data_IF_742629669960
#
_entry.id   IF_742629669960
#
_cell.length_a   1.000
_cell.length_b   1.000
_cell.length_c   1.000
_cell.angle_alpha   90.00
_cell.angle_beta   90.00
_cell.angle_gamma   90.00
#
_symmetry.space_group_name_H-M   'P 1'
#
loop_
_entity.id
_entity.type
_entity.pdbx_description
1 polymer ?
#
# COMPACT_ATOMS: atom_id res chain seq x y z
N UNK A 1 -11.73 -57.84 -2.35
CA UNK A 1 -13.34 -57.11 -2.59
C UNK A 1 -13.22 -56.37 -3.09
N UNK A 2 -13.95 -56.36 -4.35
CA UNK A 2 -13.76 -55.50 -5.69
C UNK A 2 -15.09 -54.53 -5.15
N UNK A 3 -14.83 -53.51 -5.02
CA UNK A 3 -16.06 -52.82 -4.84
C UNK A 3 -16.56 -51.69 -5.38
N UNK A 4 -16.29 -52.26 -7.05
CA UNK A 4 -17.00 -51.82 -8.25
C UNK A 4 -18.31 -52.76 -8.38
N UNK A 5 -17.69 -54.60 -7.67
CA UNK A 5 -18.90 -55.16 -8.08
C UNK A 5 -19.89 -54.78 -7.33
N UNK A 6 -19.63 -54.57 -6.09
CA UNK A 6 -20.71 -54.12 -4.68
C UNK A 6 -21.65 -52.92 -5.51
N UNK A 7 -20.71 -52.46 -6.35
CA UNK A 7 -21.69 -50.54 -6.96
C UNK A 7 -22.68 -51.47 -8.03
N UNK A 8 -22.07 -52.28 -8.71
CA UNK A 8 -23.20 -52.76 -9.76
C UNK A 8 -24.09 -53.28 -9.30
N UNK A 9 -23.99 -54.01 -8.30
CA UNK A 9 -25.09 -55.24 -7.83
C UNK A 9 -26.23 -54.20 -6.95
N UNK A 10 -25.61 -53.37 -6.27
CA UNK A 10 -26.57 -52.40 -5.91
C UNK A 10 -26.75 -51.00 -6.12
N UNK A 11 -27.75 -50.64 -7.24
CA UNK A 11 -27.52 -49.34 -7.73
C UNK A 11 -28.04 -47.99 -6.82
N UNK A 12 -29.09 -48.43 -5.76
CA UNK A 12 -29.82 -48.07 -4.66
C UNK A 12 -29.01 -47.33 -4.08
N UNK A 13 -27.88 -48.30 -2.92
CA UNK A 13 -26.68 -48.17 -2.21
C UNK A 13 -25.86 -47.14 -3.00
N UNK A 14 -25.86 -46.90 -4.05
CA UNK A 14 -24.39 -46.10 -4.97
C UNK A 14 -25.15 -44.43 -4.98
N UNK A 15 -26.43 -44.63 -5.63
CA UNK A 15 -26.68 -43.47 -5.59
C UNK A 15 -27.55 -42.85 -4.31
N UNK A 16 -27.36 -43.54 -3.01
CA UNK A 16 -27.54 -43.06 -1.79
C UNK A 16 -26.22 -42.26 -1.25
N UNK A 17 -25.15 -43.29 -1.46
CA UNK A 17 -24.09 -42.90 -1.13
C UNK A 17 -23.33 -41.29 -1.71
N UNK A 18 -23.42 -41.47 -3.40
CA UNK A 18 -23.18 -40.45 -4.19
C UNK A 18 -24.00 -39.09 -4.08
N UNK A 19 -25.21 -39.47 -3.18
CA UNK A 19 -26.33 -37.98 -2.74
C UNK A 19 -25.83 -37.56 -1.47
N UNK A 20 -25.47 -38.75 -0.24
CA UNK A 20 -24.63 -37.70 0.75
C UNK A 20 -23.88 -37.39 0.25
N UNK A 21 -22.70 -37.67 -0.22
CA UNK A 21 -21.42 -36.92 -0.44
C UNK A 21 -21.60 -35.95 -1.25
N UNK A 22 -22.56 -35.34 -2.27
CA UNK A 22 -23.08 -34.34 -2.86
C UNK A 22 -23.31 -32.88 -1.61
N UNK A 23 -24.25 -33.39 -1.15
CA UNK A 23 -25.01 -32.70 0.14
C UNK A 23 -24.20 -32.13 1.38
N UNK A 24 -23.21 -33.61 1.83
CA UNK A 24 -21.60 -33.46 2.94
C UNK A 24 -20.97 -32.19 1.90
N UNK A 25 -20.57 -32.22 0.64
CA UNK A 25 -19.74 -31.17 -0.02
C UNK A 25 -20.19 -30.18 0.02
N UNK A 26 -21.81 -29.76 -0.36
CA UNK A 26 -22.38 -29.00 -0.44
C UNK A 26 -22.31 -27.34 1.01
N UNK A 27 -22.65 -28.58 1.79
CA UNK A 27 -22.39 -28.03 3.29
C UNK A 27 -21.67 -27.46 4.10
N UNK A 28 -20.59 -28.53 3.66
CA UNK A 28 -19.01 -28.15 3.85
C UNK A 28 -18.27 -27.23 2.45
N UNK A 29 -18.68 -26.71 1.95
CA UNK A 29 -18.42 -25.69 1.14
C UNK A 29 -18.88 -24.51 1.70
N UNK A 30 -20.19 -24.18 2.37
CA UNK A 30 -20.53 -23.12 2.92
C UNK A 30 -19.96 -22.66 4.33
N UNK A 31 -19.46 -23.79 4.72
CA UNK A 31 -18.77 -23.66 6.55
C UNK A 31 -17.30 -23.19 6.33
N UNK A 32 -16.31 -23.53 4.74
CA UNK A 32 -15.46 -22.90 4.57
C UNK A 32 -15.17 -21.89 4.72
N UNK A 33 -14.38 -21.10 5.85
CA UNK A 33 -14.31 -19.57 6.22
C UNK A 33 -13.25 -19.24 4.98
N UNK A 34 -13.36 -18.82 3.79
CA UNK A 34 -12.44 -18.07 3.23
C UNK A 34 -11.49 -16.71 3.73
N UNK A 35 -10.51 -17.88 4.61
CA UNK A 35 -9.74 -16.28 5.58
C UNK A 35 -9.58 -15.72 4.07
N UNK A 36 -9.66 -14.30 3.96
CA UNK A 36 -9.21 -13.00 3.44
C UNK A 36 -7.66 -12.86 4.01
N UNK A 37 -7.07 -13.06 3.49
CA UNK A 37 -5.43 -12.48 3.52
C UNK A 37 -6.01 -11.42 4.57
N UNK A 38 -5.48 -11.34 6.15
CA UNK A 38 -5.06 -10.48 6.39
C UNK A 38 -4.62 -9.10 5.58
N UNK A 39 -5.20 -8.19 4.93
CA UNK A 39 -5.21 -6.94 4.41
C UNK A 39 -3.82 -6.59 5.33
N UNK A 40 -2.72 -6.51 5.26
CA UNK A 40 -1.52 -5.80 6.37
C UNK A 40 -1.61 -4.80 5.65
N UNK A 41 -2.61 -3.53 5.78
CA UNK A 41 -1.79 -2.42 5.55
C UNK A 41 -0.64 -1.60 6.13
N UNK A 42 0.21 -1.83 5.41
CA UNK A 42 1.27 -0.85 6.24
C UNK A 42 0.93 0.79 6.06
N UNK A 43 0.80 1.42 7.16
CA UNK A 43 1.12 2.85 7.06
C UNK A 43 1.99 3.35 6.35
N UNK A 44 1.15 4.09 4.76
CA UNK A 44 1.64 4.36 4.04
C UNK A 44 1.60 5.98 3.58
N UNK A 45 2.22 6.89 3.58
CA UNK A 45 2.22 8.25 2.85
C UNK A 45 3.00 8.41 1.92
N UNK A 46 2.44 9.42 1.42
CA UNK A 46 2.89 10.05 -0.41
C UNK A 46 2.78 11.32 -0.43
N UNK A 47 3.94 12.06 -0.79
CA UNK A 47 4.35 13.15 -0.53
C UNK A 47 4.25 13.63 -2.14
N UNK A 48 4.16 14.57 -2.97
CA UNK A 48 3.79 15.20 -4.30
C UNK A 48 4.67 16.28 -4.08
N UNK A 49 5.81 16.53 -4.78
CA UNK A 49 6.00 18.28 -5.13
C UNK A 49 6.09 18.28 -6.49
N UNK A 50 5.80 19.64 -6.86
CA UNK A 50 5.71 20.27 -8.30
C UNK A 50 6.67 21.31 -7.97
N UNK A 51 7.25 21.69 -9.61
CA UNK A 51 7.79 22.43 -9.88
C UNK A 51 8.12 22.51 -11.40
N UNK A 52 7.17 23.55 -12.28
CA UNK A 52 6.82 23.43 -13.42
C UNK A 52 8.50 23.63 -14.01
N UNK A 53 8.38 23.29 -15.26
CA UNK A 53 9.43 23.43 -16.50
C UNK A 53 10.77 22.83 -15.71
N UNK A 54 11.03 22.39 -14.99
CA UNK A 54 12.10 21.63 -14.49
C UNK A 54 11.96 19.87 -14.97
N UNK A 55 13.49 19.71 -15.08
CA UNK A 55 13.72 18.34 -16.02
C UNK A 55 13.61 17.48 -14.67
N UNK A 56 13.67 16.03 -15.06
CA UNK A 56 13.12 15.13 -14.44
C UNK A 56 14.91 15.02 -13.32
N UNK A 57 16.10 15.21 -13.81
CA UNK A 57 17.09 15.49 -12.92
C UNK A 57 17.24 16.07 -11.97
N UNK A 58 16.68 17.32 -12.46
CA UNK A 58 16.81 18.88 -11.89
C UNK A 58 15.83 18.33 -10.74
N UNK A 59 14.67 17.49 -10.80
CA UNK A 59 13.68 17.48 -9.21
C UNK A 59 14.76 16.28 -8.63
N UNK A 60 15.31 15.78 -8.83
CA UNK A 60 15.71 14.68 -7.81
C UNK A 60 16.26 15.06 -7.61
N UNK A 61 17.80 16.06 -7.78
CA UNK A 61 18.31 16.69 -7.06
C UNK A 61 18.64 17.67 -6.67
N UNK A 62 17.36 18.77 -6.53
CA UNK A 62 17.45 19.98 -6.30
C UNK A 62 15.48 20.01 -4.93
N UNK A 63 14.95 18.70 -5.22
CA UNK A 63 13.58 18.75 -4.19
C UNK A 63 13.54 17.43 -3.53
N UNK A 64 13.93 16.15 -4.45
CA UNK A 64 13.97 15.48 -4.00
C UNK A 64 14.82 14.98 -3.18
N UNK A 65 16.19 15.06 -3.05
CA UNK A 65 16.97 14.60 -2.22
C UNK A 65 17.58 15.64 -0.98
N UNK A 66 16.68 16.62 -1.11
CA UNK A 66 16.98 17.31 0.20
C UNK A 66 15.57 16.75 1.27
N UNK A 67 14.42 16.84 0.35
CA UNK A 67 13.59 15.57 1.28
C UNK A 67 13.73 14.35 1.90
N UNK A 68 14.07 13.95 1.17
CA UNK A 68 14.85 12.19 1.32
C UNK A 68 15.73 12.55 2.66
N UNK A 69 16.67 13.77 2.69
CA UNK A 69 17.45 13.53 3.60
C UNK A 69 17.06 13.86 5.32
N UNK A 70 15.45 15.40 4.93
CA UNK A 70 15.25 15.30 5.87
C UNK A 70 14.32 14.10 6.66
N UNK A 71 13.26 13.58 5.88
CA UNK A 71 12.77 12.40 5.69
C UNK A 71 13.10 11.24 6.76
N UNK A 72 14.57 11.06 6.09
CA UNK A 72 15.47 10.02 6.44
C UNK A 72 15.88 10.08 8.23
N UNK A 73 15.29 10.77 8.97
CA UNK A 73 15.90 11.24 10.18
C UNK A 73 14.36 10.71 11.09
N UNK A 74 13.17 10.39 10.13
CA UNK A 74 12.04 10.28 11.41
C UNK A 74 12.19 8.53 11.76
N UNK A 75 11.72 8.52 13.04
CA UNK A 75 11.95 6.86 13.84
C UNK A 75 11.04 6.22 12.62
N UNK A 76 11.03 4.47 12.18
CA UNK A 76 9.89 4.00 12.35
C UNK A 76 9.58 3.97 10.58
N UNK A 77 10.47 4.54 9.96
CA UNK A 77 10.40 4.33 8.23
C UNK A 77 11.30 3.00 8.08
N UNK A 78 10.48 2.02 7.33
CA UNK A 78 10.51 0.54 6.80
C UNK A 78 10.88 0.98 5.50
N UNK A 79 10.29 1.53 4.92
CA UNK A 79 10.58 2.06 3.20
C UNK A 79 10.94 3.13 2.85
N UNK A 80 11.74 3.61 1.72
CA UNK A 80 11.30 5.13 0.51
C UNK A 80 11.70 4.97 -0.23
N UNK A 81 10.87 5.46 -0.91
CA UNK A 81 11.11 5.47 -2.75
C UNK A 81 10.30 6.28 -3.48
N UNK A 82 10.96 7.16 -3.57
CA UNK A 82 10.86 8.32 -4.76
C UNK A 82 11.06 8.32 -6.17
N UNK A 83 10.17 8.94 -6.92
CA UNK A 83 9.83 9.25 -8.31
C UNK A 83 9.98 10.13 -9.05
N UNK A 84 10.74 10.51 -9.76
CA UNK A 84 10.86 11.99 -10.38
C UNK A 84 10.37 12.18 -11.71
N UNK A 85 9.79 12.93 -12.28
CA UNK A 85 9.65 12.89 -13.65
C UNK A 85 9.30 14.48 -14.31
N UNK A 86 9.06 14.72 -14.94
CA UNK A 86 9.50 16.07 -15.86
C UNK A 86 8.33 17.38 -14.68
N UNK A 87 8.70 18.52 -13.87
CA UNK A 87 8.04 19.05 -13.21
C UNK A 87 8.05 18.61 -12.20
N UNK A 88 7.54 16.81 -11.65
CA UNK A 88 6.82 16.36 -10.19
C UNK A 88 7.93 15.73 -9.65
N UNK A 89 7.43 15.35 -8.89
CA UNK A 89 8.50 14.13 -8.00
C UNK A 89 7.40 13.74 -6.43
N UNK A 90 6.86 12.52 -6.27
CA UNK A 90 6.73 11.43 -5.72
C UNK A 90 7.60 10.75 -4.65
N UNK A 91 7.26 10.82 -3.59
CA UNK A 91 8.28 10.47 -2.43
C UNK A 91 6.61 9.63 -1.95
N UNK A 92 7.10 8.21 -2.05
CA UNK A 92 6.24 7.09 -1.08
C UNK A 92 6.98 6.77 -0.01
N UNK A 93 6.34 7.03 1.24
CA UNK A 93 7.18 6.43 2.64
C UNK A 93 6.30 5.49 3.53
N UNK A 94 6.97 3.96 3.57
CA UNK A 94 5.98 2.89 4.24
C UNK A 94 6.91 3.02 5.72
N UNK A 95 5.75 2.71 6.74
CA UNK A 95 6.26 3.33 8.22
C UNK A 95 5.92 1.74 8.64
N UNK A 96 6.71 1.35 9.77
CA UNK A 96 6.05 -0.02 10.41
C UNK A 96 4.87 -0.16 10.60
N UNK A 97 4.82 -1.41 10.79
CA UNK A 97 3.08 -1.82 11.38
C UNK A 97 2.66 -1.13 12.55
N UNK A 98 3.40 -1.03 13.74
CA UNK A 98 3.25 -0.77 15.03
C UNK A 98 3.88 0.70 15.32
N UNK A 99 3.73 1.72 14.09
CA UNK A 99 3.65 2.77 14.28
C UNK A 99 2.26 3.49 13.99
N UNK A 100 1.87 4.66 14.66
CA UNK A 100 1.12 5.24 14.78
C UNK A 100 0.62 6.10 13.46
N UNK A 101 -0.10 6.39 12.44
CA UNK A 101 -0.54 6.64 11.18
C UNK A 101 -0.33 8.30 11.17
N UNK A 102 -1.20 8.79 12.50
CA UNK A 102 -1.14 10.35 12.86
C UNK A 102 0.19 10.79 13.43
N UNK A 103 0.83 10.38 14.38
CA UNK A 103 2.25 11.08 14.69
C UNK A 103 3.15 10.80 13.44
N UNK A 104 3.01 9.89 12.65
CA UNK A 104 4.08 9.96 11.61
C UNK A 104 3.49 10.75 10.78
N UNK A 105 2.48 11.15 10.13
CA UNK A 105 1.58 12.28 9.61
C UNK A 105 2.25 14.10 9.56
N UNK A 106 2.07 14.32 11.43
CA UNK A 106 2.99 15.22 11.92
C UNK A 106 4.33 15.16 11.53
N UNK A 107 5.13 14.69 11.72
CA UNK A 107 6.53 14.32 11.78
C UNK A 107 6.95 14.39 10.74
N UNK A 108 5.79 14.30 9.57
CA UNK A 108 6.57 14.24 8.19
C UNK A 108 6.32 15.63 7.88
N UNK A 109 5.18 15.96 8.89
CA UNK A 109 4.53 17.64 8.04
C UNK A 109 5.96 18.37 8.77
N UNK A 110 6.41 18.09 9.71
CA UNK A 110 7.59 18.80 10.57
C UNK A 110 8.78 18.94 9.60
N UNK A 111 9.09 17.69 9.08
CA UNK A 111 10.36 17.47 8.21
C UNK A 111 10.08 17.87 6.89
N UNK A 112 8.80 18.14 6.48
CA UNK A 112 8.54 18.76 5.27
C UNK A 112 8.68 20.70 5.32
N UNK A 113 8.62 21.32 6.74
CA UNK A 113 8.60 22.53 6.41
C UNK A 113 9.99 23.11 6.72
N UNK A 114 10.97 22.14 7.14
CA UNK A 114 11.97 22.10 7.40
C UNK A 114 12.73 22.09 6.34
N UNK A 115 12.23 21.14 5.49
CA UNK A 115 13.49 20.99 4.16
C UNK A 115 12.92 22.32 3.11
N UNK A 116 11.25 22.42 3.14
CA UNK A 116 11.01 23.33 2.58
C UNK A 116 11.76 24.92 3.02
N UNK A 117 12.31 24.90 3.89
CA UNK A 117 13.32 26.27 3.95
C UNK A 117 14.98 26.30 3.37
N UNK A 118 15.19 24.67 2.84
CA UNK A 118 16.73 24.62 2.01
C UNK A 118 16.01 24.43 0.53
N UNK A 119 14.76 24.50 0.43
CA UNK A 119 14.19 24.17 -1.33
C UNK A 119 14.96 25.72 -1.58
N UNK A 120 15.63 25.51 -3.17
CA UNK A 120 15.55 26.77 -3.88
C UNK A 120 14.38 27.17 -4.13
N UNK A 121 13.54 28.46 -3.47
CA UNK A 121 12.82 29.25 -3.67
C UNK A 121 13.15 30.12 -4.62
N UNK A 122 12.77 29.65 -6.28
CA UNK A 122 12.38 30.47 -7.20
C UNK A 122 11.53 31.78 -6.78
N UNK A 123 12.15 32.67 -6.61
CA UNK A 123 11.23 34.36 -6.36
C UNK A 123 10.42 34.26 -7.81
N UNK A 124 9.41 33.83 -7.85
CA UNK A 124 7.89 34.67 -8.73
C UNK A 124 6.54 34.59 -7.97
N UNK A 125 6.31 35.52 -7.29
CA UNK A 125 5.30 35.68 -6.70
C UNK A 125 3.76 35.01 -7.42
N UNK A 126 3.94 33.68 -6.96
CA UNK A 126 2.55 33.15 -6.91
C UNK A 126 2.75 32.11 -5.65
N UNK A 127 1.32 32.52 -4.72
CA UNK A 127 1.66 31.95 -3.39
C UNK A 127 1.05 30.46 -4.38
N UNK A 128 2.17 29.25 -4.39
CA UNK A 128 1.50 27.81 -4.45
C UNK A 128 1.08 27.42 -3.63
N UNK A 129 0.16 27.21 -2.88
CA UNK A 129 -0.62 26.18 -2.36
C UNK A 129 0.45 25.22 -2.18
N UNK A 130 1.46 25.04 -1.25
CA UNK A 130 1.37 23.65 -0.76
C UNK A 130 0.39 23.22 0.13
N UNK A 131 -0.50 22.61 -0.91
CA UNK A 131 -0.98 21.29 -0.74
C UNK A 131 -0.46 20.08 -0.41
N UNK A 132 0.21 19.94 0.75
CA UNK A 132 0.38 18.32 1.22
C UNK A 132 -0.68 17.56 1.03
N UNK A 133 -1.54 17.68 0.30
CA UNK A 133 -2.21 16.70 0.21
C UNK A 133 -2.05 15.36 0.47
N UNK A 134 -1.97 15.11 1.79
CA UNK A 134 -1.56 13.47 2.73
C UNK A 134 -3.05 12.67 2.23
N UNK A 135 -3.12 12.32 0.99
CA UNK A 135 -4.20 11.56 1.25
C UNK A 135 -4.05 9.85 1.59
N UNK A 136 -4.50 9.68 3.13
CA UNK A 136 -5.02 8.47 3.64
C UNK A 136 -5.53 8.24 2.84
N UNK A 137 -5.16 6.89 2.16
CA UNK A 137 -6.02 5.74 2.08
C UNK A 137 -5.94 4.45 2.94
#
# INVERSE_FOLDING_TARGET
MKLSETCIRRPVLTTLVTASIIVFGAFAYRLLPVAALPAVDFPTIQITATLPGASAETMAASVASPIERQLSTIAGISSMTSSSSLGTTSITIQFDLNRNIDGAALDVQVALSVAARRLPVRSEEHTSELQSLAYLV
#
